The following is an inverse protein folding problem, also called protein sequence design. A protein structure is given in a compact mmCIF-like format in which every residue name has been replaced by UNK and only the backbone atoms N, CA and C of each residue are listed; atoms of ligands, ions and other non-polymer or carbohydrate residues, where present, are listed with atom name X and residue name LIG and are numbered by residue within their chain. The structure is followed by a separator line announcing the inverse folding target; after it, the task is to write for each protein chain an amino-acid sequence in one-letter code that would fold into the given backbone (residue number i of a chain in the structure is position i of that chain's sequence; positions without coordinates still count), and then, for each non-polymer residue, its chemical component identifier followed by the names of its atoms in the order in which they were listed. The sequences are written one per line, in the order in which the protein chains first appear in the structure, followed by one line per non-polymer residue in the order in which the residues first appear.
data_IF_942339095688
#
_entry.id   IF_942339095688
#
_cell.length_a   1.000
_cell.length_b   1.000
_cell.length_c   1.000
_cell.angle_alpha   90.00
_cell.angle_beta   90.00
_cell.angle_gamma   90.00
#
_symmetry.space_group_name_H-M   'P 1'
#
loop_
_entity.id
_entity.type
_entity.pdbx_description
1 polymer ?
#
# COMPACT_ATOMS: atom_id res chain seq x y z
N UNK A 1 23.98 6.93 -12.85
CA UNK A 1 24.81 7.43 -13.41
C UNK A 1 23.92 8.95 -14.49
N UNK A 2 23.51 8.52 -15.36
CA UNK A 2 22.32 8.68 -16.42
C UNK A 2 21.24 9.42 -15.45
N UNK A 3 20.75 8.90 -14.67
CA UNK A 3 19.66 9.01 -14.46
C UNK A 3 19.52 9.94 -13.37
N UNK A 4 20.49 9.80 -12.65
CA UNK A 4 21.49 10.93 -11.63
C UNK A 4 21.42 12.80 -12.06
N UNK A 5 21.83 12.39 -13.70
CA UNK A 5 22.26 13.86 -13.66
C UNK A 5 20.96 14.24 -14.50
N UNK A 6 19.57 13.48 -15.07
CA UNK A 6 18.56 13.89 -15.93
C UNK A 6 17.32 14.59 -14.72
N UNK A 7 17.53 14.15 -13.45
CA UNK A 7 16.75 14.16 -12.63
C UNK A 7 17.04 15.39 -11.39
N UNK A 8 18.73 16.11 -11.51
CA UNK A 8 19.48 17.19 -10.93
C UNK A 8 18.42 18.67 -11.05
N UNK A 9 18.74 19.05 -12.23
CA UNK A 9 17.39 20.02 -12.53
C UNK A 9 16.25 20.27 -12.05
N UNK A 10 15.82 19.38 -11.57
CA UNK A 10 13.93 19.30 -11.13
C UNK A 10 14.15 18.84 -9.76
N UNK A 11 14.94 18.35 -9.02
CA UNK A 11 14.74 17.64 -7.61
C UNK A 11 16.18 18.10 -6.85
N UNK A 12 17.01 18.64 -7.33
CA UNK A 12 17.97 19.00 -6.77
C UNK A 12 19.23 17.94 -6.24
N UNK A 13 19.95 17.90 -5.66
CA UNK A 13 21.31 17.23 -5.30
C UNK A 13 20.99 16.13 -4.42
N UNK A 14 20.33 16.29 -3.52
CA UNK A 14 20.30 15.90 -1.85
C UNK A 14 19.17 15.40 -2.20
N UNK A 15 17.91 15.54 -3.28
CA UNK A 15 16.45 14.93 -3.30
C UNK A 15 17.05 13.82 -4.13
N UNK A 16 17.89 13.89 -4.99
CA UNK A 16 18.23 12.59 -6.14
C UNK A 16 19.02 11.73 -5.57
N UNK A 17 19.57 11.84 -4.51
CA UNK A 17 20.70 10.78 -3.18
C UNK A 17 19.28 10.18 -2.64
N UNK A 18 18.77 10.85 -1.67
CA UNK A 18 17.55 10.17 -1.00
C UNK A 18 16.19 9.54 -1.79
N UNK A 19 15.87 9.88 -2.77
CA UNK A 19 15.06 9.82 -3.61
C UNK A 19 15.17 8.28 -4.12
N UNK A 20 16.83 8.43 -4.21
CA UNK A 20 17.69 6.94 -4.86
C UNK A 20 17.75 5.80 -3.98
N UNK A 21 17.92 6.13 -2.50
CA UNK A 21 18.62 5.43 -1.55
C UNK A 21 17.35 4.78 -1.02
N UNK A 22 16.02 5.34 -1.02
CA UNK A 22 15.24 4.43 -0.02
C UNK A 22 14.72 3.63 -1.73
N UNK A 23 14.56 4.13 -3.17
CA UNK A 23 14.07 3.44 -4.07
C UNK A 23 14.67 2.32 -4.29
N UNK A 24 16.14 2.30 -4.12
CA UNK A 24 16.91 1.81 -4.40
C UNK A 24 17.01 0.38 -3.32
N UNK A 25 16.12 0.17 -2.16
CA UNK A 25 16.66 -0.55 -0.96
C UNK A 25 15.12 -1.14 -1.21
N UNK A 26 13.86 -0.48 -1.95
CA UNK A 26 12.49 -0.88 -2.15
C UNK A 26 12.99 -1.93 -2.88
N UNK A 27 13.82 -1.75 -4.44
CA UNK A 27 14.12 -2.40 -5.73
C UNK A 27 14.79 -3.59 -5.52
N UNK A 28 16.10 -3.29 -4.40
CA UNK A 28 16.64 -4.19 -4.00
C UNK A 28 15.36 -5.61 -3.02
N UNK A 29 15.29 -4.66 -2.54
CA UNK A 29 13.71 -5.86 -1.59
C UNK A 29 12.99 -6.88 -3.03
N UNK A 30 12.55 -5.93 -3.30
CA UNK A 30 12.02 -6.67 -4.86
C UNK A 30 12.99 -7.24 -5.53
N UNK A 31 13.69 -7.16 -5.89
CA UNK A 31 15.07 -7.92 -7.11
C UNK A 31 14.90 -9.09 -6.10
N UNK A 32 15.23 -8.91 -4.97
CA UNK A 32 15.22 -10.24 -3.65
C UNK A 32 14.40 -11.11 -3.80
N UNK A 33 13.12 -10.44 -3.37
CA UNK A 33 12.46 -11.52 -3.77
C UNK A 33 12.03 -12.43 -5.57
N UNK A 34 12.53 -11.52 -6.18
CA UNK A 34 12.51 -12.01 -7.55
C UNK A 34 13.48 -13.07 -7.64
N UNK A 35 14.72 -13.11 -7.23
CA UNK A 35 15.62 -14.06 -7.08
C UNK A 35 15.67 -15.47 -6.55
N UNK A 36 14.62 -15.66 -5.84
CA UNK A 36 13.72 -16.69 -5.55
C UNK A 36 12.87 -17.68 -6.46
N UNK A 37 12.46 -17.11 -7.60
CA UNK A 37 12.36 -17.56 -8.94
C UNK A 37 12.69 -17.21 -10.21
N UNK A 38 14.06 -18.19 -10.69
CA UNK A 38 14.29 -17.73 -11.95
C UNK A 38 15.16 -16.80 -12.81
N UNK A 39 15.90 -17.25 -13.74
CA UNK A 39 16.72 -16.22 -14.01
C UNK A 39 16.59 -14.55 -14.09
N UNK A 40 17.45 -13.39 -14.25
CA UNK A 40 17.22 -11.82 -14.53
C UNK A 40 17.23 -11.81 -15.77
N UNK A 41 15.81 -11.20 -15.99
CA UNK A 41 15.34 -10.81 -17.61
C UNK A 41 15.65 -9.14 -17.22
N UNK A 42 16.21 -8.70 -18.21
CA UNK A 42 16.63 -7.70 -18.75
C UNK A 42 16.60 -5.82 -17.72
N UNK A 43 17.89 -5.21 -17.46
CA UNK A 43 17.88 -3.97 -17.16
C UNK A 43 16.94 -3.13 -17.71
N UNK A 44 16.02 -2.61 -16.38
CA UNK A 44 14.90 -1.46 -16.69
C UNK A 44 15.57 -0.59 -17.11
N UNK A 45 15.27 0.49 -18.44
CA UNK A 45 15.37 1.68 -18.35
C UNK A 45 15.14 2.58 -16.96
N UNK A 46 15.85 3.50 -16.91
CA UNK A 46 15.43 4.64 -15.90
C UNK A 46 14.23 4.87 -16.13
N UNK A 47 13.87 5.04 -17.61
CA UNK A 47 12.26 6.16 -17.45
C UNK A 47 11.01 5.02 -17.19
N UNK A 48 11.20 3.30 -17.59
CA UNK A 48 10.73 2.23 -16.76
C UNK A 48 10.37 2.21 -15.70
N UNK A 49 11.75 2.53 -14.84
CA UNK A 49 11.72 2.62 -13.24
C UNK A 49 10.86 4.02 -13.24
N UNK A 50 11.45 5.02 -13.28
CA UNK A 50 10.39 5.91 -12.80
C UNK A 50 9.23 6.20 -13.30
N UNK A 51 8.51 5.80 -14.55
CA UNK A 51 7.47 5.21 -14.87
C UNK A 51 6.35 4.69 -13.88
N UNK A 52 7.38 3.16 -13.49
CA UNK A 52 6.90 2.41 -12.50
C UNK A 52 6.62 3.23 -11.17
N UNK A 53 7.90 3.57 -10.68
CA UNK A 53 7.34 4.60 -9.31
C UNK A 53 6.76 5.56 -8.94
N UNK A 54 6.43 6.11 -10.57
CA UNK A 54 5.56 7.39 -10.41
C UNK A 54 3.99 6.41 -10.37
N UNK A 55 3.71 4.93 -10.46
CA UNK A 55 2.55 4.14 -10.48
C UNK A 55 2.50 3.84 -8.87
N UNK A 56 3.49 3.46 -7.68
CA UNK A 56 3.30 3.67 -6.66
C UNK A 56 4.00 4.55 -5.52
N UNK A 57 4.11 5.56 -6.26
CA UNK A 57 4.29 6.94 -5.34
C UNK A 57 3.27 7.69 -5.41
N UNK A 58 2.77 8.13 -4.24
CA UNK A 58 1.27 8.96 -4.22
C UNK A 58 1.77 10.51 -5.09
N UNK A 59 1.24 11.05 -6.05
CA UNK A 59 1.78 12.14 -6.41
C UNK A 59 2.32 13.38 -5.24
N UNK A 60 1.50 13.27 -4.27
CA UNK A 60 1.46 14.19 -3.21
C UNK A 60 2.67 14.46 -2.49
N UNK A 61 3.26 12.47 -2.09
CA UNK A 61 4.82 12.12 -1.14
C UNK A 61 5.90 12.80 -2.09
N UNK A 62 5.60 12.78 -3.63
CA UNK A 62 6.51 13.47 -4.22
C UNK A 62 7.40 15.12 -4.06
N UNK A 63 5.79 15.74 -3.88
CA UNK A 63 5.76 17.10 -3.52
C UNK A 63 6.05 17.49 -2.14
N UNK A 64 5.90 16.41 -1.04
CA UNK A 64 6.57 16.83 0.17
C UNK A 64 7.90 16.71 0.16
N UNK A 65 8.35 15.73 -0.66
CA UNK A 65 10.18 15.26 -0.74
C UNK A 65 10.97 16.43 -1.07
N UNK A 66 10.54 16.96 -1.84
CA UNK A 66 11.07 17.95 -2.83
C UNK A 66 10.50 19.81 -2.27
N UNK A 67 9.86 19.64 -1.14
CA UNK A 67 9.77 20.91 -0.04
C UNK A 67 10.97 20.54 1.26
N UNK A 68 11.13 19.46 1.69
CA UNK A 68 11.93 19.42 3.04
C UNK A 68 13.30 18.14 3.16
N UNK A 69 13.39 18.24 2.00
CA UNK A 69 14.82 16.92 2.46
C UNK A 69 14.74 15.67 2.93
N UNK A 70 13.82 15.77 4.06
CA UNK A 70 13.61 15.20 5.36
C UNK A 70 12.21 15.04 5.76
N UNK A 71 11.85 13.92 5.58
CA UNK A 71 10.12 13.64 6.33
C UNK A 71 11.03 12.59 7.58
N UNK A 72 11.15 13.75 8.40
CA UNK A 72 11.24 13.62 10.23
C UNK A 72 9.43 13.23 10.59
N UNK A 73 9.42 12.46 11.73
CA UNK A 73 8.33 11.74 11.94
C UNK A 73 7.27 13.11 12.71
N UNK A 74 6.31 12.95 11.51
CA UNK A 74 5.32 13.94 12.01
C UNK A 74 4.36 13.48 12.90
N UNK A 75 3.80 14.10 13.85
CA UNK A 75 2.96 14.01 14.71
C UNK A 75 1.35 14.59 14.15
N UNK A 76 0.75 13.75 13.55
CA UNK A 76 -0.39 14.44 13.03
C UNK A 76 -1.79 13.08 13.37
N UNK A 77 -2.90 13.19 12.95
CA UNK A 77 -4.24 13.01 12.81
C UNK A 77 -4.49 11.94 11.29
N UNK A 78 -4.54 10.75 12.11
CA UNK A 78 -4.88 9.89 10.55
C UNK A 78 -6.05 9.54 10.61
N UNK A 79 -6.79 8.38 10.00
CA UNK A 79 -7.55 7.54 9.80
C UNK A 79 -6.93 6.39 8.97
N UNK A 80 -6.90 5.18 9.83
CA UNK A 80 -6.43 3.71 9.71
C UNK A 80 -7.14 2.75 9.03
N UNK A 81 -7.26 1.84 7.81
CA UNK A 81 -7.57 1.12 7.65
C UNK A 81 -6.93 -0.25 7.74
N UNK A 82 -7.36 -1.20 8.17
CA UNK A 82 -7.13 -2.44 8.15
C UNK A 82 -8.14 -3.48 7.54
N UNK A 83 -7.86 -4.12 6.32
CA UNK A 83 -8.83 -4.61 5.61
C UNK A 83 -8.14 -5.95 5.03
N UNK A 84 -8.75 -7.41 5.35
CA UNK A 84 -8.44 -8.63 5.43
C UNK A 84 -9.37 -9.76 4.82
N UNK A 85 -8.82 -10.37 3.76
CA UNK A 85 -9.73 -11.11 2.68
C UNK A 85 -9.85 -12.36 3.23
N UNK A 86 -11.74 -12.21 3.85
CA UNK A 86 -12.09 -13.46 4.06
C UNK A 86 -12.40 -14.41 3.48
N UNK A 87 -11.47 -15.64 4.17
CA UNK A 87 -11.69 -17.28 2.99
C UNK A 87 -10.51 -17.78 2.27
N UNK A 88 -9.66 -16.16 2.38
CA UNK A 88 -7.98 -16.67 1.24
C UNK A 88 -6.90 -17.73 1.58
N UNK A 89 -6.86 -17.77 3.39
CA UNK A 89 -6.20 -19.00 3.58
C UNK A 89 -6.46 -19.95 2.71
N UNK A 90 -8.16 -20.29 3.36
CA UNK A 90 -8.32 -21.94 2.94
C UNK A 90 -8.88 -21.99 1.51
N UNK A 91 -8.53 -20.65 0.15
CA UNK A 91 -7.95 -20.85 -1.14
C UNK A 91 -6.74 -21.13 -1.56
N UNK A 92 -5.91 -20.75 -0.55
CA UNK A 92 -4.57 -20.61 -0.87
C UNK A 92 -4.32 -22.22 -0.75
N UNK A 93 -4.72 -22.72 0.29
CA UNK A 93 -4.09 -24.55 0.70
C UNK A 93 -4.88 -25.33 -1.26
N UNK A 94 -6.02 -24.97 -1.57
CA UNK A 94 -6.73 -25.92 -2.27
C UNK A 94 -6.10 -25.40 -3.94
N UNK A 95 -5.71 -24.28 -4.71
CA UNK A 95 -5.04 -23.65 -5.71
C UNK A 95 -3.71 -24.00 -5.56
N UNK A 96 -3.73 -24.13 -6.91
CA UNK A 96 -1.84 -24.21 -7.03
C UNK A 96 -1.30 -22.64 -6.70
N UNK A 97 -0.32 -22.66 -6.17
CA UNK A 97 0.25 -21.22 -5.84
C UNK A 97 0.58 -20.54 -6.94
N UNK A 98 0.78 -20.69 -7.96
CA UNK A 98 0.42 -19.63 -9.22
C UNK A 98 -0.72 -19.04 -9.73
N UNK A 99 -1.76 -19.86 -9.56
CA UNK A 99 -2.90 -19.38 -9.21
C UNK A 99 -3.49 -18.35 -8.26
N UNK A 100 -3.12 -18.97 -7.50
CA UNK A 100 -3.23 -18.24 -6.18
C UNK A 100 -2.81 -17.00 -6.23
N UNK A 101 -1.57 -16.80 -6.20
CA UNK A 101 -0.74 -15.61 -6.68
C UNK A 101 -1.62 -14.77 -7.95
N UNK A 102 -1.65 -14.90 -8.84
CA UNK A 102 -2.68 -14.04 -9.78
C UNK A 102 -4.03 -13.74 -9.44
N UNK A 103 -4.58 -14.54 -9.10
CA UNK A 103 -5.50 -14.09 -8.08
C UNK A 103 -5.60 -13.18 -6.77
N UNK A 104 -4.96 -13.44 -6.32
CA UNK A 104 -4.54 -12.21 -5.08
C UNK A 104 -4.13 -11.05 -5.09
N UNK A 105 -3.30 -11.17 -6.31
CA UNK A 105 -3.04 -9.88 -7.18
C UNK A 105 -3.68 -9.23 -7.73
N UNK A 106 -4.82 -9.53 -8.82
CA UNK A 106 -6.44 -8.80 -8.70
C UNK A 106 -7.34 -8.62 -7.87
N UNK A 107 -7.13 -9.26 -6.62
CA UNK A 107 -7.72 -8.90 -5.69
C UNK A 107 -7.22 -7.95 -5.26
N UNK A 108 -6.26 -7.78 -4.69
CA UNK A 108 -6.07 -6.36 -3.83
C UNK A 108 -5.74 -5.37 -4.84
N UNK A 109 -5.69 -5.34 -6.48
CA UNK A 109 -5.69 -4.22 -7.06
C UNK A 109 -7.02 -3.61 -6.94
N UNK A 110 -8.20 -4.54 -6.86
CA UNK A 110 -9.11 -3.91 -7.18
C UNK A 110 -9.82 -3.17 -5.79
N UNK A 111 -8.98 -3.74 -4.72
CA UNK A 111 -9.17 -2.66 -3.19
C UNK A 111 -8.13 -1.49 -2.49
N UNK A 112 -7.52 -1.67 -4.21
CA UNK A 112 -6.16 -0.45 -3.90
C UNK A 112 -6.73 0.70 -4.85
N UNK A 113 -7.32 0.41 -5.82
CA UNK A 113 -8.74 0.96 -6.60
C UNK A 113 -9.37 1.85 -5.79
N UNK A 114 -10.39 1.32 -4.52
CA UNK A 114 -11.31 2.47 -3.86
C UNK A 114 -10.36 2.60 -2.82
N UNK A 115 -9.47 2.50 -2.31
CA UNK A 115 -8.15 3.62 -1.70
C UNK A 115 -8.28 4.50 -2.41
N UNK A 116 -7.52 4.52 -3.52
CA UNK A 116 -7.46 5.24 -4.36
C UNK A 116 -8.15 6.34 -5.19
N UNK A 117 -9.62 5.85 -5.10
CA UNK A 117 -11.05 6.57 -5.57
C UNK A 117 -10.98 7.59 -4.55
N UNK A 118 -11.03 7.68 -3.57
CA UNK A 118 -11.35 8.52 -2.30
C UNK A 118 -9.55 9.19 -1.62
N UNK A 119 -8.76 9.10 -2.43
CA UNK A 119 -7.43 9.99 -2.27
C UNK A 119 -6.53 9.67 -1.09
N UNK A 120 -6.73 8.19 -0.74
CA UNK A 120 -6.23 7.53 0.73
C UNK A 120 -4.62 7.17 0.01
N UNK A 121 -3.93 6.45 0.89
CA UNK A 121 -2.68 6.03 1.16
C UNK A 121 -2.51 4.63 1.11
N UNK A 122 -2.28 3.53 0.18
CA UNK A 122 -1.92 2.04 0.29
C UNK A 122 -0.64 2.35 1.56
N UNK A 123 -0.37 2.13 2.62
CA UNK A 123 0.69 1.76 3.38
C UNK A 123 1.64 0.87 3.23
N UNK A 124 0.93 -0.46 3.53
CA UNK A 124 1.45 -2.11 3.27
C UNK A 124 0.81 -2.72 2.88
N UNK A 125 1.38 -4.14 2.25
CA UNK A 125 0.68 -5.29 1.91
C UNK A 125 0.58 -6.06 3.35
N UNK A 126 0.30 -6.88 4.13
CA UNK A 126 0.77 -7.75 5.40
C UNK A 126 -0.29 -9.22 4.51
N UNK A 127 0.56 -10.13 4.03
CA UNK A 127 -0.11 -11.19 3.54
C UNK A 127 -1.40 -10.62 2.18
N UNK A 128 -2.41 -11.04 2.81
CA UNK A 128 -4.05 -10.62 2.15
C UNK A 128 -4.65 -9.56 2.56
N UNK A 129 -3.64 -9.16 4.06
CA UNK A 129 -4.45 -7.43 4.68
C UNK A 129 -3.65 -6.77 4.03
N UNK A 130 -4.73 -5.43 3.74
CA UNK A 130 -3.81 -4.16 2.98
C UNK A 130 -4.29 -3.22 4.34
N UNK A 131 -3.46 -2.60 4.61
CA UNK A 131 -3.10 -1.54 5.38
C UNK A 131 -2.98 0.16 4.14
N UNK A 132 -4.03 0.75 4.88
CA UNK A 132 -4.34 1.85 4.34
C UNK A 132 -4.55 3.18 5.08
N UNK A 133 -4.34 4.07 4.75
CA UNK A 133 -4.14 5.56 5.52
C UNK A 133 -5.03 6.91 4.65
N UNK A 134 -5.64 7.40 5.52
CA UNK A 134 -6.11 8.68 5.13
C UNK A 134 -5.72 10.04 6.64
N UNK A 135 -4.73 10.89 5.88
CA UNK A 135 -4.63 12.10 6.83
C UNK A 135 -2.78 12.50 6.17
N UNK A 136 -2.57 11.22 5.63
CA UNK A 136 -1.14 10.78 5.84
C UNK A 136 -0.66 10.70 4.31
N UNK A 137 0.32 11.32 3.32
CA UNK A 137 1.10 12.15 3.64
C UNK A 137 0.43 13.93 3.34
N UNK A 138 -1.22 14.13 3.50
CA UNK A 138 -1.51 14.72 3.04
C UNK A 138 -2.89 14.81 3.92
N UNK A 139 -3.77 15.96 5.08
CA UNK A 139 -4.30 15.86 5.60
C UNK A 139 -5.55 16.90 5.00
N UNK A 140 -6.68 15.74 5.20
CA UNK A 140 -7.89 16.68 4.44
C UNK A 140 -8.83 16.91 5.83
N UNK A 141 -10.07 17.70 5.70
CA UNK A 141 -10.92 17.88 6.82
C UNK A 141 -12.11 16.59 6.81
N UNK A 142 -12.07 15.91 5.84
CA UNK A 142 -12.94 14.77 5.31
C UNK A 142 -12.30 13.56 5.40
N UNK A 143 -11.01 13.23 5.99
CA UNK A 143 -10.02 11.96 6.07
C UNK A 143 -10.88 10.74 6.56
N UNK A 144 -11.21 11.24 7.57
CA UNK A 144 -12.49 9.94 8.17
C UNK A 144 -13.36 9.98 7.16
N UNK A 145 -14.46 10.58 6.66
CA UNK A 145 -15.72 10.05 5.91
C UNK A 145 -15.11 9.45 4.61
N UNK A 146 -13.87 9.92 3.95
CA UNK A 146 -13.13 9.59 2.98
C UNK A 146 -12.66 7.79 2.92
N UNK A 147 -12.39 7.67 4.16
CA UNK A 147 -11.73 6.15 5.07
C UNK A 147 -12.67 5.56 4.41
N UNK A 148 -14.07 5.65 5.50
CA UNK A 148 -15.25 4.97 5.55
C UNK A 148 -16.20 5.01 4.00
N UNK A 149 -15.92 5.69 3.24
CA UNK A 149 -16.46 5.54 1.46
C UNK A 149 -15.33 4.57 0.62
N UNK A 150 -14.03 4.22 0.90
CA UNK A 150 -12.91 3.95 0.58
C UNK A 150 -13.29 1.89 1.27
N UNK A 151 -13.26 1.71 2.27
CA UNK A 151 -14.30 0.65 3.05
C UNK A 151 -15.54 0.27 2.08
N UNK A 152 -16.30 1.11 2.46
CA UNK A 152 -17.37 0.35 1.39
C UNK A 152 -16.98 -0.03 -0.32
N UNK A 153 -17.03 1.00 -0.85
CA UNK A 153 -16.36 1.12 -2.33
C UNK A 153 -15.57 -0.27 -2.21
N UNK A 154 -14.40 -0.88 -1.18
CA UNK A 154 -13.46 -1.97 -1.11
C UNK A 154 -14.40 -3.21 -1.52
N UNK A 155 -15.59 -3.27 -0.35
CA UNK A 155 -16.84 -4.72 -0.27
C UNK A 155 -17.41 -4.38 -1.99
N UNK A 156 -18.13 -3.12 -2.40
CA UNK A 156 -18.29 -2.94 -3.60
C UNK A 156 -17.81 -3.69 -4.64
N UNK A 157 -16.57 -3.82 -5.01
CA UNK A 157 -15.64 -3.85 -5.77
C UNK A 157 -15.23 -5.42 -5.58
N UNK A 158 -15.04 -5.88 -4.45
CA UNK A 158 -14.93 -7.73 -4.23
C UNK A 158 -16.12 -8.16 -4.45
N UNK A 159 -17.88 -7.45 -4.45
CA UNK A 159 -18.68 -8.00 -4.95
C UNK A 159 -18.27 -8.30 -6.42
N UNK A 160 -17.74 -7.13 -7.27
CA UNK A 160 -17.85 -7.23 -8.90
C UNK A 160 -16.65 -8.38 -8.94
N UNK A 161 -15.67 -8.24 -8.38
CA UNK A 161 -14.32 -9.44 -8.03
C UNK A 161 -15.16 -10.76 -8.21
N UNK A 162 -15.82 -11.07 -7.11
CA UNK A 162 -16.72 -12.16 -6.71
C UNK A 162 -17.23 -12.87 -8.34
N UNK A 163 -18.00 -12.04 -8.72
CA UNK A 163 -19.01 -12.22 -9.92
C UNK A 163 -17.97 -12.65 -11.35
N UNK A 164 -16.82 -12.07 -11.18
CA UNK A 164 -15.58 -12.31 -12.17
C UNK A 164 -15.48 -13.68 -12.13
N UNK A 165 -14.77 -14.04 -10.55
CA UNK A 165 -14.13 -15.27 -10.35
C UNK A 165 -14.86 -16.52 -9.72
N UNK A 166 -16.28 -16.78 -9.61
CA UNK A 166 -16.97 -17.15 -8.72
C UNK A 166 -16.80 -18.60 -9.19
N UNK A 167 -16.65 -19.22 -10.91
CA UNK A 167 -16.50 -20.27 -11.23
C UNK A 167 -15.37 -20.69 -10.63
N UNK A 168 -14.05 -20.48 -10.66
CA UNK A 168 -12.46 -20.79 -9.57
C UNK A 168 -12.77 -20.27 -8.32
N UNK A 169 -13.12 -19.53 -8.00
CA UNK A 169 -13.09 -19.51 -6.07
C UNK A 169 -14.37 -20.51 -5.67
N UNK A 170 -15.26 -20.91 -6.41
CA UNK A 170 -16.50 -21.90 -5.60
C UNK A 170 -17.00 -21.19 -4.43
N UNK A 171 -16.42 -20.67 -4.06
CA UNK A 171 -17.55 -19.71 -2.73
C UNK A 171 -17.14 -17.61 -2.85
N UNK A 172 -18.08 -17.26 -2.74
CA UNK A 172 -17.74 -15.46 -2.91
C UNK A 172 -16.24 -15.59 -1.46
N UNK A 173 -15.76 -15.01 -1.70
CA UNK A 173 -14.38 -13.90 -0.86
C UNK A 173 -15.58 -12.63 -0.01
N UNK A 174 -14.90 -12.59 1.01
CA UNK A 174 -15.24 -11.29 1.64
C UNK A 174 -14.26 -10.70 2.44
N UNK A 175 -14.80 -9.62 3.06
CA UNK A 175 -13.39 -8.59 3.99
C UNK A 175 -14.07 -8.51 5.26
N UNK A 176 -13.67 -8.47 6.46
CA UNK A 176 -13.34 -7.98 7.40
C UNK A 176 -12.51 -7.02 7.76
N UNK A 177 -12.77 -6.01 8.13
CA UNK A 177 -12.52 -4.80 8.48
C UNK A 177 -12.16 -3.99 9.51
N UNK A 178 -11.04 -3.04 10.15
CA UNK A 178 -10.78 -2.33 11.16
C UNK A 178 -11.02 -1.19 10.28
N UNK A 179 -11.40 -0.35 11.13
CA UNK A 179 -11.26 1.69 10.70
C UNK A 179 -11.08 2.08 12.39
N UNK A 180 -9.97 3.01 12.76
CA UNK A 180 -9.61 3.90 13.64
C UNK A 180 -9.43 5.07 13.26
N UNK A 181 -9.61 6.38 14.01
CA UNK A 181 -8.90 7.64 13.54
C UNK A 181 -8.15 7.74 15.04
N UNK A 182 -7.17 8.37 14.59
CA UNK A 182 -5.97 8.99 15.77
C UNK A 182 -4.92 9.61 15.67
N UNK A 183 -4.66 10.09 16.55
CA UNK A 183 -2.96 10.28 16.12
C UNK A 183 -2.09 9.67 16.19
N UNK A 184 -1.06 9.59 15.44
CA UNK A 184 0.26 8.68 14.48
C UNK A 184 1.18 9.56 14.33
N UNK A 185 2.29 9.12 14.43
CA UNK A 185 3.86 9.46 14.05
C UNK A 185 3.80 9.25 12.61
N UNK A 186 3.80 9.87 11.50
CA UNK A 186 4.06 9.45 10.18
C UNK A 186 5.37 9.90 9.49
N UNK A 187 6.17 8.93 9.11
CA UNK A 187 7.68 9.89 8.79
C UNK A 187 8.28 8.66 8.45
N UNK A 188 9.52 8.47 7.81
CA UNK A 188 10.57 7.63 7.13
C UNK A 188 10.87 6.14 8.49
N UNK A 189 10.32 5.58 8.64
CA UNK A 189 10.80 4.59 9.70
C UNK A 189 11.46 3.29 8.66
N UNK A 190 12.65 2.69 9.58
CA UNK A 190 13.70 2.16 8.91
C UNK A 190 14.88 2.12 9.72
N UNK A 191 15.42 0.89 9.31
CA UNK A 191 17.15 1.20 9.60
C UNK A 191 17.58 1.70 8.18
N UNK A 192 18.99 1.65 8.07
CA UNK A 192 20.20 2.31 7.26
C UNK A 192 20.10 1.76 5.91
N UNK A 193 19.21 0.31 6.00
CA UNK A 193 19.15 -0.98 4.96
C UNK A 193 17.95 -1.17 4.35
N UNK A 194 16.92 -0.19 4.98
CA UNK A 194 15.45 0.12 4.60
C UNK A 194 14.52 0.57 4.88
N UNK A 195 14.43 2.06 4.46
CA UNK A 195 13.33 2.82 4.76
C UNK A 195 12.31 3.06 3.78
N UNK A 196 11.15 3.41 4.97
CA UNK A 196 9.24 3.62 3.89
C UNK A 196 8.83 4.29 4.84
N UNK A 197 8.31 4.97 3.99
CA UNK A 197 7.19 5.98 4.81
C UNK A 197 5.99 5.44 5.22
N UNK A 198 5.95 5.39 6.68
CA UNK A 198 4.74 4.80 7.40
C UNK A 198 4.32 5.83 8.47
N UNK A 199 3.20 5.08 8.95
CA UNK A 199 2.35 5.46 10.20
C UNK A 199 2.53 4.37 11.17
N UNK A 200 3.09 5.06 12.81
CA UNK A 200 3.14 4.51 13.84
C UNK A 200 2.49 4.98 15.19
N UNK A 201 1.67 4.14 15.65
CA UNK A 201 0.80 4.64 16.83
C UNK A 201 0.05 3.67 17.08
N UNK A 202 -0.52 3.89 18.21
CA UNK A 202 -2.02 3.32 19.24
C UNK A 202 -2.92 3.21 18.50
N UNK A 203 -2.96 3.94 17.64
CA UNK A 203 -4.41 4.60 16.24
C UNK A 203 -3.94 3.11 15.75
N UNK A 204 -2.80 3.11 15.43
CA UNK A 204 -2.44 1.81 13.66
C UNK A 204 -2.85 0.67 14.35
N UNK A 205 -2.81 0.19 15.70
CA UNK A 205 -2.61 -1.20 16.34
C UNK A 205 -4.01 -1.26 17.02
N UNK A 206 -4.93 -0.55 17.33
CA UNK A 206 -6.00 -0.85 17.74
C UNK A 206 -6.65 -0.99 16.51
N UNK A 207 -6.54 -0.22 15.62
CA UNK A 207 -7.09 -0.44 14.07
C UNK A 207 -7.00 -1.88 13.64
N UNK A 208 -6.10 -2.51 13.55
CA UNK A 208 -5.64 -3.89 13.62
C UNK A 208 -6.24 -4.37 14.17
N UNK A 209 -6.41 -3.88 15.83
CA UNK A 209 -7.16 -5.47 16.51
C UNK A 209 -8.72 -5.22 16.52
N UNK A 210 -9.11 -4.09 15.55
CA UNK A 210 -10.57 -3.93 15.44
C UNK A 210 -10.33 -5.00 14.23
N UNK A 211 -9.76 -4.83 13.17
CA UNK A 211 -10.13 -6.16 12.11
C UNK A 211 -9.80 -7.22 12.52
N UNK A 212 -8.82 -7.73 13.18
CA UNK A 212 -8.89 -8.81 13.99
C UNK A 212 -10.04 -9.40 14.65
N UNK A 213 -10.89 -8.52 15.53
CA UNK A 213 -12.50 -8.77 16.08
C UNK A 213 -13.16 -8.99 14.86
N UNK A 214 -13.28 -8.16 13.72
CA UNK A 214 -14.12 -8.14 12.80
C UNK A 214 -14.49 -9.64 12.44
N UNK A 215 -16.01 -9.95 12.02
CA UNK A 215 -15.62 -11.32 10.97
C UNK A 215 -16.15 -10.78 9.30
N UNK A 216 -16.11 -12.05 8.65
CA UNK A 216 -16.68 -11.83 7.58
C UNK A 216 -17.83 -10.86 6.82
N UNK A 217 -17.43 -9.89 6.49
CA UNK A 217 -18.58 -8.79 5.67
C UNK A 217 -18.44 -7.97 6.85
N UNK A 218 -18.07 -7.68 8.07
CA UNK A 218 -18.23 -6.85 9.32
C UNK A 218 -17.15 -5.79 8.65
N UNK A 219 -17.26 -4.58 9.40
CA UNK A 219 -16.64 -3.45 9.60
C UNK A 219 -16.95 -2.83 10.86
N UNK A 220 -15.47 -2.96 11.88
CA UNK A 220 -15.60 -2.70 13.20
C UNK A 220 -14.74 -0.62 12.99
N UNK A 221 -15.67 -0.20 13.76
CA UNK A 221 -14.71 1.49 13.75
C UNK A 221 -15.05 2.01 14.92
#
# INVERSE_FOLDING_TARGET
MAAQEALRPTLGDAVVEVTLAALRAQLESLLAEQKAGGEPKAELSSEALLAQLQSYLPKQLADKVRASGQIEGERRQVTVIFADISGFTALSERLDPEEVASLVNDCLKELVLAVYQYEGMVDKFIGDCIMAVFGAPVALEDDADRALRATLSMRERLQGFNRRWIEKLGQPLDLHIGVNTGMVIAGNVGSDLRMSYTVIGDTVNTASRLEGAAKAGQVFV
#
